data_IF_954007036174
#
_entry.id   IF_954007036174
#
_cell.length_a   1.000
_cell.length_b   1.000
_cell.length_c   1.000
_cell.angle_alpha   90.00
_cell.angle_beta   90.00
_cell.angle_gamma   90.00
#
_symmetry.space_group_name_H-M   'P 1'
#
loop_
_entity.id
_entity.type
_entity.pdbx_description
1 polymer ?
#
# COMPACT_ATOMS: atom_id res chain seq x y z
N UNK A 1 24.03 8.79 15.83
CA UNK A 1 22.83 7.90 15.04
C UNK A 1 21.90 8.58 14.05
N UNK A 2 21.26 7.51 13.21
CA UNK A 2 19.90 7.37 12.06
C UNK A 2 18.87 8.03 12.62
N UNK A 3 18.24 8.78 11.69
CA UNK A 3 17.16 10.03 12.09
C UNK A 3 16.31 10.18 11.47
N UNK A 4 14.74 10.52 11.57
CA UNK A 4 13.90 10.22 10.80
C UNK A 4 14.57 11.61 10.46
N UNK A 5 13.93 11.86 8.65
CA UNK A 5 14.32 12.91 7.89
C UNK A 5 13.52 14.44 8.28
N UNK A 6 12.78 14.16 8.50
CA UNK A 6 10.97 15.30 9.30
C UNK A 6 11.35 15.59 10.58
N UNK A 7 11.00 14.06 11.67
CA UNK A 7 10.70 14.67 12.93
C UNK A 7 11.95 14.52 13.94
N UNK A 8 12.98 13.96 13.20
CA UNK A 8 14.35 13.95 13.81
C UNK A 8 14.62 12.94 15.05
N UNK A 9 13.04 12.38 15.26
CA UNK A 9 13.62 11.21 15.87
C UNK A 9 14.19 9.97 15.49
N UNK A 10 15.23 8.90 16.52
CA UNK A 10 15.85 7.96 16.17
C UNK A 10 14.84 6.76 14.93
N UNK A 11 14.95 6.56 13.97
CA UNK A 11 14.48 5.83 13.30
C UNK A 11 15.49 4.40 12.51
N UNK A 12 15.66 3.79 14.12
CA UNK A 12 16.13 2.32 14.10
C UNK A 12 17.48 1.64 13.08
N UNK A 13 18.69 2.79 12.83
CA UNK A 13 19.48 2.44 12.61
C UNK A 13 20.59 3.66 13.18
N UNK A 14 21.84 3.05 12.72
CA UNK A 14 23.34 3.74 13.22
C UNK A 14 24.71 3.88 12.58
N UNK A 15 25.27 4.15 12.64
CA UNK A 15 26.45 4.29 12.00
C UNK A 15 27.33 4.32 13.23
N UNK A 16 28.59 3.15 13.43
CA UNK A 16 29.81 2.89 14.33
C UNK A 16 30.95 3.34 13.99
N UNK A 17 31.54 4.13 14.33
CA UNK A 17 32.75 4.71 13.69
C UNK A 17 34.29 3.52 14.54
N UNK A 18 35.01 2.95 14.17
CA UNK A 18 35.77 2.26 14.86
C UNK A 18 37.43 2.93 14.41
N UNK A 19 38.34 3.24 15.54
CA UNK A 19 39.45 3.49 15.16
C UNK A 19 40.37 2.52 14.21
N UNK A 20 40.06 1.13 14.35
CA UNK A 20 40.94 0.72 13.36
C UNK A 20 40.08 -0.31 11.83
N UNK A 21 40.23 -0.88 11.25
CA UNK A 21 39.53 -1.32 9.77
C UNK A 21 39.36 -2.80 10.85
N UNK A 22 40.27 -3.53 11.38
CA UNK A 22 40.39 -4.87 12.18
C UNK A 22 39.36 -5.19 13.32
N UNK A 23 38.91 -3.73 13.82
CA UNK A 23 37.48 -3.69 14.99
C UNK A 23 36.32 -3.90 13.99
N UNK A 24 36.50 -2.90 12.86
CA UNK A 24 34.75 -2.87 12.20
C UNK A 24 34.55 -4.48 11.50
N UNK A 25 35.83 -4.81 11.57
CA UNK A 25 35.79 -6.81 10.22
C UNK A 25 35.46 -7.21 11.39
N UNK A 26 35.91 -7.02 12.89
CA UNK A 26 35.26 -8.10 14.39
C UNK A 26 33.85 -7.63 14.12
N UNK A 27 33.64 -7.02 14.47
CA UNK A 27 32.22 -6.35 14.76
C UNK A 27 31.30 -6.95 13.76
N UNK A 28 31.55 -6.87 12.51
CA UNK A 28 31.00 -7.76 11.06
C UNK A 28 30.79 -9.61 11.20
N UNK A 29 32.20 -9.71 11.88
CA UNK A 29 32.12 -11.22 12.34
C UNK A 29 31.52 -11.89 13.50
N UNK A 30 31.55 -10.94 14.53
CA UNK A 30 31.23 -11.01 16.19
C UNK A 30 29.57 -10.64 16.59
N UNK A 31 29.69 -9.44 15.90
CA UNK A 31 28.34 -8.65 16.52
C UNK A 31 27.18 -8.80 15.59
N UNK A 32 27.06 -8.99 14.55
CA UNK A 32 26.53 -9.23 13.48
C UNK A 32 25.46 -10.62 13.76
N UNK A 33 24.17 -10.33 13.77
CA UNK A 33 22.98 -11.22 14.20
C UNK A 33 23.07 -11.30 15.35
N UNK A 34 23.87 -11.00 16.55
CA UNK A 34 23.70 -10.75 17.95
C UNK A 34 22.16 -10.01 18.02
N UNK A 35 22.36 -10.25 18.81
CA UNK A 35 20.78 -9.28 20.04
C UNK A 35 20.94 -8.04 20.94
N UNK A 36 20.61 -7.14 20.13
CA UNK A 36 20.64 -5.75 21.25
C UNK A 36 18.77 -5.65 21.39
N UNK A 37 18.43 -5.07 22.95
CA UNK A 37 16.90 -5.04 22.84
C UNK A 37 16.16 -6.29 22.60
N UNK A 38 16.69 -7.56 22.86
CA UNK A 38 15.65 -8.22 22.21
C UNK A 38 15.74 -8.42 20.79
N UNK A 39 16.52 -7.74 19.68
CA UNK A 39 16.02 -7.23 18.74
C UNK A 39 17.51 -7.83 17.61
N UNK A 40 17.53 -8.99 16.84
CA UNK A 40 18.97 -9.20 15.85
C UNK A 40 19.11 -8.24 15.05
N UNK A 41 20.35 -7.84 15.42
CA UNK A 41 20.86 -6.53 14.60
C UNK A 41 21.39 -7.27 13.65
N UNK A 42 21.83 -6.74 12.40
CA UNK A 42 22.20 -6.37 11.09
C UNK A 42 23.14 -5.47 11.11
N UNK A 43 24.72 -5.57 10.96
CA UNK A 43 25.72 -4.46 10.55
C UNK A 43 26.17 -4.94 9.21
N UNK A 44 26.93 -3.60 8.79
CA UNK A 44 27.55 -3.91 7.08
C UNK A 44 28.19 -2.79 7.43
N UNK A 45 29.48 -2.86 6.38
CA UNK A 45 30.43 -2.18 6.24
C UNK A 45 29.72 -0.52 5.32
N UNK A 46 30.40 0.55 5.61
CA UNK A 46 30.14 1.88 5.28
C UNK A 46 30.93 2.44 4.40
N UNK A 47 30.94 3.70 3.13
CA UNK A 47 32.30 3.82 2.68
C UNK A 47 32.80 5.18 3.76
N UNK A 48 31.79 5.12 4.58
CA UNK A 48 32.44 6.33 5.75
C UNK A 48 30.86 7.63 6.01
N UNK A 49 31.01 8.11 7.03
CA UNK A 49 29.98 9.14 7.22
C UNK A 49 30.13 10.57 6.63
N UNK A 50 28.97 11.18 6.18
CA UNK A 50 29.01 12.04 5.64
C UNK A 50 27.59 12.88 5.91
N UNK A 51 27.69 14.40 6.22
CA UNK A 51 26.38 14.85 6.55
C UNK A 51 24.99 14.38 5.18
N UNK A 52 24.00 14.51 6.20
CA UNK A 52 22.75 13.85 5.27
C UNK A 52 22.63 11.89 5.22
N UNK A 53 23.72 11.58 5.70
CA UNK A 53 23.47 10.47 5.44
C UNK A 53 22.90 9.63 7.04
N UNK A 54 22.67 10.33 8.15
CA UNK A 54 22.08 10.33 8.88
C UNK A 54 20.52 10.16 8.66
N UNK A 55 19.69 10.64 7.91
CA UNK A 55 18.56 10.67 7.80
C UNK A 55 17.81 9.74 6.82
N UNK A 56 17.24 9.13 7.22
CA UNK A 56 16.25 8.14 6.74
C UNK A 56 15.80 8.74 5.10
N UNK A 57 15.52 7.91 4.52
CA UNK A 57 15.50 7.84 3.02
C UNK A 57 14.00 7.58 2.58
N UNK A 58 12.98 7.16 3.47
CA UNK A 58 11.06 7.25 2.71
C UNK A 58 11.37 8.34 2.73
N UNK A 59 10.16 8.24 1.92
CA UNK A 59 8.88 9.71 1.95
C UNK A 59 8.64 10.36 2.79
N UNK A 60 8.31 9.50 3.74
CA UNK A 60 7.66 9.63 5.24
C UNK A 60 8.76 10.22 6.24
N UNK A 61 10.13 10.21 5.84
CA UNK A 61 11.23 10.85 6.57
C UNK A 61 12.05 9.25 7.29
N UNK A 62 11.31 8.28 7.53
CA UNK A 62 12.15 7.26 8.12
C UNK A 62 12.76 6.39 7.39
N UNK A 63 12.85 5.21 7.40
CA UNK A 63 13.77 4.15 6.73
C UNK A 63 12.74 3.44 5.61
N UNK A 64 13.35 3.76 4.37
CA UNK A 64 12.51 3.29 3.27
C UNK A 64 11.86 1.71 3.63
N UNK A 65 12.57 0.79 4.36
CA UNK A 65 12.00 -0.23 4.28
C UNK A 65 11.14 -0.30 5.45
N UNK A 66 10.75 0.44 6.19
CA UNK A 66 9.94 0.46 7.48
C UNK A 66 8.16 1.19 6.55
N UNK A 67 8.49 1.86 5.60
CA UNK A 67 7.24 2.18 4.53
C UNK A 67 6.54 0.80 3.75
N UNK A 68 7.04 0.09 3.48
CA UNK A 68 6.71 -1.42 3.03
C UNK A 68 6.57 -2.23 4.06
N UNK A 69 7.20 -2.51 5.25
CA UNK A 69 6.56 -3.26 6.06
C UNK A 69 5.44 -4.12 6.20
N UNK A 70 5.16 -5.22 6.34
CA UNK A 70 3.45 -6.17 6.53
C UNK A 70 3.44 -6.19 7.78
N UNK A 71 4.34 -6.70 8.77
CA UNK A 71 4.13 -6.88 10.35
C UNK A 71 3.97 -5.87 10.80
N UNK A 72 3.33 -5.90 12.40
CA UNK A 72 3.35 -4.56 13.02
C UNK A 72 4.34 -5.40 14.14
N UNK A 73 5.04 -3.79 14.41
CA UNK A 73 6.12 -4.06 15.38
C UNK A 73 6.25 -2.79 15.82
N UNK A 74 5.77 -3.03 17.51
CA UNK A 74 5.64 -1.53 18.65
C UNK A 74 6.79 -0.83 18.69
N UNK A 75 8.18 -1.03 18.62
CA UNK A 75 9.11 -0.78 18.55
C UNK A 75 9.52 0.04 17.49
N UNK A 76 8.81 0.16 16.13
CA UNK A 76 9.03 0.46 15.12
C UNK A 76 8.09 1.22 14.26
N UNK A 77 7.22 1.93 15.63
CA UNK A 77 6.18 2.77 15.37
C UNK A 77 4.39 1.79 14.96
N UNK A 78 4.86 0.72 15.13
CA UNK A 78 3.39 0.00 14.29
C UNK A 78 3.45 -0.98 13.43
N UNK A 79 2.25 -0.52 12.17
CA UNK A 79 2.55 -0.88 11.02
C UNK A 79 2.86 -0.15 10.20
N UNK A 80 3.85 -0.65 9.12
CA UNK A 80 4.56 -0.34 7.97
C UNK A 80 3.59 1.10 7.56
N UNK A 81 3.73 2.38 6.97
CA UNK A 81 3.53 3.69 6.23
C UNK A 81 2.07 3.57 5.21
N UNK A 82 2.62 2.14 4.26
CA UNK A 82 1.53 2.11 3.46
C UNK A 82 0.56 1.03 4.18
N UNK A 83 0.85 -0.03 4.69
CA UNK A 83 -0.09 -0.87 5.75
C UNK A 83 -1.10 0.18 6.63
N UNK A 84 -0.48 1.22 7.19
CA UNK A 84 -1.21 1.74 7.73
C UNK A 84 -2.15 3.11 7.36
N UNK A 85 -1.81 3.88 6.30
CA UNK A 85 -2.43 4.52 5.55
C UNK A 85 -3.79 3.23 4.75
N UNK A 86 -3.91 2.60 4.21
CA UNK A 86 -4.75 1.44 3.45
C UNK A 86 -5.49 0.90 5.11
N UNK A 87 -4.86 0.86 6.11
CA UNK A 87 -6.14 0.49 7.08
C UNK A 87 -6.73 1.55 7.19
N UNK A 88 -6.55 2.82 7.72
CA UNK A 88 -7.31 4.25 7.61
C UNK A 88 -8.27 4.33 7.01
N UNK A 89 -7.73 4.30 5.65
CA UNK A 89 -8.67 4.38 3.84
C UNK A 89 -10.17 3.63 4.16
N UNK A 90 -9.75 2.44 4.84
CA UNK A 90 -10.66 0.84 4.96
C UNK A 90 -11.92 1.69 6.15
N UNK A 91 -10.77 1.76 6.86
CA UNK A 91 -11.91 2.51 8.38
C UNK A 91 -12.70 3.81 7.88
N UNK A 92 -12.81 4.78 7.47
CA UNK A 92 -13.22 5.91 7.04
C UNK A 92 -14.33 5.31 5.91
N UNK A 93 -13.59 4.55 4.90
CA UNK A 93 -14.77 3.85 3.96
C UNK A 93 -15.94 3.48 4.80
N UNK A 94 -15.71 2.23 5.75
CA UNK A 94 -16.79 1.53 6.86
C UNK A 94 -17.48 2.40 7.13
N UNK A 95 -16.95 3.95 8.02
CA UNK A 95 -17.65 4.87 9.08
C UNK A 95 -18.81 4.93 7.91
N UNK A 96 -17.95 5.73 6.54
CA UNK A 96 -18.97 6.44 5.91
C UNK A 96 -19.83 6.18 5.22
N UNK A 97 -20.36 4.77 4.98
CA UNK A 97 -20.84 3.85 3.80
C UNK A 97 -21.40 3.01 4.83
N UNK A 98 -21.50 2.41 6.08
CA UNK A 98 -21.73 0.99 6.69
C UNK A 98 -21.07 0.00 6.15
N UNK A 99 -21.10 -0.91 6.65
CA UNK A 99 -20.51 -2.21 6.10
C UNK A 99 -21.54 -2.46 5.83
N UNK A 100 -21.85 -2.67 4.67
CA UNK A 100 -22.69 -3.23 3.91
C UNK A 100 -22.53 -4.44 3.63
N UNK A 101 -23.74 -5.47 4.54
CA UNK A 101 -24.53 -6.57 4.32
C UNK A 101 -24.35 -6.52 3.06
N UNK A 102 -23.85 -7.67 2.05
CA UNK A 102 -24.10 -8.37 1.40
C UNK A 102 -24.45 -9.20 1.96
N UNK A 103 -25.70 -9.45 2.17
CA UNK A 103 -26.39 -10.59 2.72
C UNK A 103 -27.33 -10.83 1.16
N UNK A 104 -26.10 -11.83 0.60
CA UNK A 104 -26.53 -12.63 -0.57
C UNK A 104 -27.94 -13.16 -0.22
N UNK A 105 -28.83 -13.23 -0.61
CA UNK A 105 -30.26 -13.13 -0.96
C UNK A 105 -30.06 -14.77 -1.10
N UNK A 106 -30.41 -15.79 0.21
CA UNK A 106 -30.68 -17.13 -0.78
C UNK A 106 -31.60 -17.54 -1.29
N UNK A 107 -31.88 -16.96 -2.34
CA UNK A 107 -33.17 -17.23 -3.42
C UNK A 107 -32.21 -17.16 -4.58
N UNK A 108 -32.18 -18.60 -5.11
CA UNK A 108 -31.51 -18.79 -6.79
C UNK A 108 -32.09 -18.20 -7.65
N UNK A 109 -31.57 -17.18 -8.07
CA UNK A 109 -31.72 -16.57 -9.45
C UNK A 109 -31.25 -17.93 -10.50
N UNK A 110 -32.38 -18.04 -11.29
CA UNK A 110 -31.94 -18.85 -12.48
C UNK A 110 -31.19 -17.91 -13.40
N UNK A 111 -30.11 -18.78 -14.00
CA UNK A 111 -29.09 -18.03 -14.62
C UNK A 111 -29.57 -18.49 -16.42
N UNK A 112 -29.95 -17.50 -17.18
CA UNK A 112 -30.29 -18.37 -18.36
C UNK A 112 -28.92 -18.14 -18.96
N UNK A 113 -28.59 -19.08 -19.52
CA UNK A 113 -26.96 -19.33 -19.41
C UNK A 113 -26.29 -18.83 -20.99
N UNK A 114 -27.21 -18.00 -21.92
CA UNK A 114 -26.87 -17.97 -23.48
C UNK A 114 -26.93 -16.37 -23.54
N UNK A 115 -27.28 -15.18 -23.27
CA UNK A 115 -27.83 -13.99 -23.23
C UNK A 115 -27.40 -13.33 -21.76
N UNK A 116 -26.67 -12.68 -21.64
CA UNK A 116 -26.60 -12.08 -20.34
C UNK A 116 -27.25 -11.20 -19.47
N UNK A 117 -28.47 -10.78 -19.41
CA UNK A 117 -29.39 -10.06 -19.02
C UNK A 117 -30.41 -10.66 -18.33
N UNK A 118 -31.00 -9.39 -17.46
CA UNK A 118 -32.13 -10.53 -16.55
C UNK A 118 -33.91 -10.21 -17.55
N UNK A 119 -34.15 -11.68 -16.87
CA UNK A 119 -35.70 -11.95 -17.79
C UNK A 119 -37.01 -10.48 -17.44
N UNK A 120 -37.08 -9.62 -18.42
CA UNK A 120 -38.38 -9.14 -17.94
C UNK A 120 -39.52 -9.97 -18.25
N UNK A 121 -40.73 -9.70 -17.14
CA UNK A 121 -41.64 -9.66 -16.99
C UNK A 121 -42.94 -9.09 -17.77
N UNK A 122 -43.36 -9.30 -18.86
CA UNK A 122 -44.21 -8.60 -20.19
C UNK A 122 -45.58 -8.46 -18.94
N UNK A 123 -46.18 -7.26 -18.22
CA UNK A 123 -47.34 -6.29 -18.00
C UNK A 123 -46.97 -5.03 -17.60
N UNK A 124 -47.27 -4.70 -18.89
CA UNK A 124 -48.56 -3.69 -18.70
C UNK A 124 -48.06 -1.92 -18.12
N UNK A 125 -47.88 -0.74 -18.97
CA UNK A 125 -48.15 0.24 -18.76
C UNK A 125 -48.25 0.78 -20.60
N UNK A 126 -49.14 1.25 -21.16
CA UNK A 126 -49.24 2.29 -22.05
C UNK A 126 -49.22 3.90 -21.63
N UNK A 127 -48.80 4.83 -22.11
CA UNK A 127 -48.54 6.18 -22.60
C UNK A 127 -47.23 6.38 -22.81
N UNK A 128 -46.77 7.01 -24.04
CA UNK A 128 -47.61 7.46 -25.58
C UNK A 128 -46.94 9.18 -25.58
N UNK A 129 -46.30 9.33 -27.17
CA UNK A 129 -46.29 10.56 -27.63
C UNK A 129 -45.09 10.26 -27.78
N UNK A 130 -44.04 10.64 -29.13
CA UNK A 130 -44.27 10.77 -30.76
C UNK A 130 -42.56 11.11 -31.03
N UNK A 131 -42.95 10.31 -32.38
CA UNK A 131 -42.09 10.08 -33.31
C UNK A 131 -40.86 11.84 -33.63
N UNK A 132 -39.30 11.48 -33.75
CA UNK A 132 -39.13 12.02 -34.97
C UNK A 132 -37.79 11.26 -35.30
N UNK A 133 -38.02 10.65 -36.63
CA UNK A 133 -36.79 10.58 -37.12
C UNK A 133 -35.95 11.14 -37.69
N UNK A 134 -34.42 11.46 -37.79
CA UNK A 134 -33.75 11.43 -38.40
C UNK A 134 -32.33 10.71 -38.56
N UNK A 135 -32.13 9.65 -39.56
CA UNK A 135 -30.68 9.88 -39.85
C UNK A 135 -30.29 10.52 -41.07
N UNK A 136 -28.98 10.93 -41.34
CA UNK A 136 -28.12 10.01 -41.90
C UNK A 136 -26.78 10.34 -41.65
N UNK A 137 -26.15 8.83 -42.71
CA UNK A 137 -25.08 8.91 -43.46
C UNK A 137 -23.55 8.64 -43.01
N UNK A 138 -22.88 6.73 -42.82
CA UNK A 138 -21.99 6.75 -43.06
C UNK A 138 -21.11 7.17 -43.93
N UNK A 139 -19.56 6.85 -44.03
CA UNK A 139 -18.54 6.42 -45.07
C UNK A 139 -17.55 7.59 -44.43
N UNK A 140 -16.29 7.13 -44.36
CA UNK A 140 -15.16 6.64 -45.08
C UNK A 140 -13.84 6.56 -44.62
N UNK A 141 -13.12 5.66 -44.29
CA UNK A 141 -11.70 5.15 -43.81
C UNK A 141 -10.79 5.57 -44.60
N UNK A 142 -9.60 6.16 -44.61
CA UNK A 142 -8.41 5.92 -44.99
C UNK A 142 -7.33 6.79 -44.31
N UNK A 143 -5.93 5.87 -43.60
CA UNK A 143 -5.11 5.75 -44.04
C UNK A 143 -4.23 6.37 -44.63
N UNK A 144 -3.20 7.31 -43.99
CA UNK A 144 -2.44 7.52 -44.37
C UNK A 144 -1.03 7.93 -42.57
#
# INVERSE_FOLDING_TARGET
MGLDRNQKTPCGFCFVEYYTNESALDCMKYINFSRLDNRIIRTDLDPGFKDGRQYGRGKSGGQVRDEYRSEFDKDRGGWGRFQEEVMKQRKIQTEKYGDGEHSVPSGEIPINSRLGGPVEDSRAKRRGYESDEEEPTSKKRRND
#
